data_IF_872896557853
#
_entry.id   IF_872896557853
#
_cell.length_a   1.000
_cell.length_b   1.000
_cell.length_c   1.000
_cell.angle_alpha   90.00
_cell.angle_beta   90.00
_cell.angle_gamma   90.00
#
_symmetry.space_group_name_H-M   'P 1'
#
loop_
_entity.id
_entity.type
_entity.pdbx_description
1 polymer ?
#
# COMPACT_ATOMS: atom_id res chain seq x y z
N UNK A 1 12.36 0.92 14.12
CA UNK A 1 11.11 0.48 14.83
C UNK A 1 11.23 -0.42 15.66
N UNK A 2 10.25 -0.75 16.28
CA UNK A 2 10.76 -2.15 17.36
C UNK A 2 10.45 -3.11 16.85
N UNK A 3 11.41 -4.47 16.54
CA UNK A 3 11.20 -5.70 15.55
C UNK A 3 9.96 -6.61 16.55
N UNK A 4 8.82 -6.51 15.51
CA UNK A 4 8.05 -7.69 16.48
C UNK A 4 8.00 -9.06 16.04
N UNK A 5 8.19 -9.73 17.05
CA UNK A 5 8.63 -11.57 17.07
C UNK A 5 7.15 -12.53 17.29
N UNK A 6 6.24 -11.76 17.53
CA UNK A 6 4.91 -12.80 16.63
C UNK A 6 4.12 -12.62 18.16
N UNK A 7 3.68 -13.90 18.39
CA UNK A 7 2.60 -14.06 20.04
C UNK A 7 3.17 -15.56 20.36
N UNK A 8 2.85 -15.21 21.59
CA UNK A 8 3.53 -16.03 22.57
C UNK A 8 2.73 -17.56 22.83
N UNK A 9 2.77 -18.30 22.15
CA UNK A 9 1.81 -19.73 22.08
C UNK A 9 1.38 -19.97 23.68
N UNK A 10 1.72 -20.07 24.37
CA UNK A 10 1.19 -20.40 26.11
C UNK A 10 0.53 -19.56 26.51
N UNK A 11 0.60 -18.09 26.32
CA UNK A 11 -0.64 -17.21 26.83
C UNK A 11 -1.01 -16.03 26.25
N UNK A 12 -0.80 -16.01 24.41
CA UNK A 12 -1.38 -15.02 24.03
C UNK A 12 -0.68 -13.62 23.95
N UNK A 13 0.45 -13.31 25.09
CA UNK A 13 1.10 -11.88 24.72
C UNK A 13 2.32 -11.53 23.45
N UNK A 14 2.03 -10.45 23.02
CA UNK A 14 3.00 -10.36 21.97
C UNK A 14 4.27 -9.53 21.99
N UNK A 15 4.89 -10.96 21.58
CA UNK A 15 6.55 -10.96 21.66
C UNK A 15 7.49 -9.90 20.94
N UNK A 16 8.73 -8.74 21.53
CA UNK A 16 9.16 -8.22 20.70
C UNK A 16 10.96 -8.55 20.70
N UNK A 17 12.03 -8.47 19.68
CA UNK A 17 13.00 -8.89 19.69
C UNK A 17 14.00 -7.88 20.44
N UNK A 18 14.43 -8.26 21.65
CA UNK A 18 15.27 -6.96 22.04
C UNK A 18 16.15 -6.02 21.58
N UNK A 19 16.77 -6.62 20.61
CA UNK A 19 17.78 -5.99 19.25
C UNK A 19 18.77 -5.22 20.29
N UNK A 20 19.18 -5.85 21.53
CA UNK A 20 19.91 -5.07 22.50
C UNK A 20 21.66 -5.33 21.63
N UNK A 21 22.75 -4.42 21.57
CA UNK A 21 24.03 -4.66 20.89
C UNK A 21 24.69 -5.75 21.72
N UNK A 22 24.71 -7.02 21.04
CA UNK A 22 25.61 -7.73 22.36
C UNK A 22 27.43 -7.33 22.05
N UNK A 23 27.98 -7.95 23.05
CA UNK A 23 29.76 -7.67 22.91
C UNK A 23 30.23 -7.76 21.80
N UNK A 24 29.90 -8.47 20.92
CA UNK A 24 30.08 -8.88 19.57
C UNK A 24 29.58 -8.36 18.31
N UNK A 25 29.04 -7.50 18.80
CA UNK A 25 28.79 -6.59 17.74
C UNK A 25 27.23 -7.34 16.92
N UNK A 26 26.89 -8.43 17.31
CA UNK A 26 25.69 -8.83 17.06
C UNK A 26 24.58 -8.30 17.50
N UNK A 27 22.62 -8.51 17.20
CA UNK A 27 21.77 -8.06 17.99
C UNK A 27 21.27 -9.33 18.96
N UNK A 28 20.72 -9.00 20.01
CA UNK A 28 20.24 -9.81 20.90
C UNK A 28 19.01 -10.35 20.09
N UNK A 29 18.52 -11.73 19.68
CA UNK A 29 17.46 -11.92 19.20
C UNK A 29 16.85 -12.73 20.16
N UNK A 30 16.75 -12.74 21.48
CA UNK A 30 16.03 -12.90 22.63
C UNK A 30 14.40 -12.10 22.19
N UNK A 31 13.47 -12.92 23.20
CA UNK A 31 12.54 -12.21 23.01
C UNK A 31 11.72 -11.33 24.17
N UNK A 32 11.20 -10.35 24.47
CA UNK A 32 10.27 -9.70 25.83
C UNK A 32 8.80 -9.16 25.22
N UNK A 33 8.10 -9.58 26.36
CA UNK A 33 6.82 -9.00 26.24
C UNK A 33 6.67 -7.87 26.64
N UNK A 34 7.60 -7.02 27.18
CA UNK A 34 7.82 -6.08 27.25
C UNK A 34 8.30 -4.57 26.21
N UNK A 35 7.51 -4.21 25.49
CA UNK A 35 7.81 -3.02 24.65
C UNK A 35 8.73 -2.16 25.04
N UNK A 36 9.02 -1.55 26.08
CA UNK A 36 10.23 -0.47 26.34
C UNK A 36 11.47 -1.77 26.48
N UNK A 37 11.87 -2.38 26.51
CA UNK A 37 13.08 -3.58 26.69
C UNK A 37 13.45 -3.81 25.08
N UNK A 38 12.58 -3.66 24.02
CA UNK A 38 12.70 -3.85 22.91
C UNK A 38 13.10 -2.75 22.22
N UNK A 39 14.57 -2.87 21.60
CA UNK A 39 15.52 -1.27 21.22
C UNK A 39 14.75 -1.08 19.60
N UNK A 40 14.75 0.05 18.63
CA UNK A 40 14.22 0.13 17.48
C UNK A 40 15.45 -0.42 16.52
N UNK A 41 15.49 -0.85 15.84
CA UNK A 41 16.36 -1.01 14.49
C UNK A 41 15.89 -0.14 13.13
N UNK A 42 16.74 -0.12 12.12
CA UNK A 42 16.03 -0.18 10.63
C UNK A 42 15.46 -1.03 10.29
N UNK A 43 14.16 -1.11 9.61
CA UNK A 43 13.44 -1.92 9.64
C UNK A 43 12.88 -2.01 8.20
N UNK A 44 12.80 -1.11 7.57
CA UNK A 44 12.46 -0.66 5.77
C UNK A 44 12.80 0.61 5.51
N UNK A 45 12.79 0.92 4.19
CA UNK A 45 12.62 1.83 3.46
C UNK A 45 11.52 2.98 2.72
N UNK A 46 11.31 3.69 2.67
CA UNK A 46 9.99 4.28 2.35
C UNK A 46 10.32 4.91 0.72
N UNK A 47 11.21 4.46 0.47
CA UNK A 47 11.84 4.46 -0.86
C UNK A 47 11.80 3.11 -2.04
N UNK A 48 11.18 3.39 -2.97
CA UNK A 48 11.50 1.89 -3.79
C UNK A 48 13.37 2.06 -4.45
N UNK A 49 13.43 0.66 -4.69
CA UNK A 49 14.27 0.23 -4.93
C UNK A 49 14.87 0.12 -6.63
N UNK A 50 13.64 0.19 -7.05
CA UNK A 50 13.44 0.06 -8.15
C UNK A 50 12.22 0.32 -8.85
N UNK A 51 11.75 1.26 -9.90
CA UNK A 51 10.79 2.06 -10.66
C UNK A 51 11.11 1.62 -12.40
N UNK A 52 9.75 1.42 -12.39
CA UNK A 52 9.84 0.63 -13.99
C UNK A 52 8.35 0.87 -14.87
N UNK A 53 8.90 1.73 -15.83
CA UNK A 53 7.22 1.86 -16.83
C UNK A 53 7.51 1.31 -18.06
N UNK A 54 6.30 0.91 -18.68
CA UNK A 54 6.25 0.60 -19.78
C UNK A 54 4.85 1.16 -20.48
N UNK A 55 5.37 1.57 -21.74
CA UNK A 55 4.47 2.27 -21.90
C UNK A 55 4.43 1.55 -23.95
N UNK A 56 3.59 1.15 -24.05
CA UNK A 56 3.09 0.52 -25.76
C UNK A 56 1.67 1.91 -26.99
N UNK A 57 1.95 1.64 -27.65
CA UNK A 57 1.53 2.71 -28.28
C UNK A 57 0.98 1.90 -29.98
N UNK A 58 -0.15 1.13 -30.14
CA UNK A 58 -0.51 0.86 -31.55
C UNK A 58 -1.54 1.50 -32.45
N UNK A 59 -1.18 1.76 -33.42
CA UNK A 59 -1.89 2.59 -34.52
C UNK A 59 -2.30 1.21 -35.51
N UNK A 60 -3.72 1.53 -35.69
CA UNK A 60 -4.02 0.68 -36.62
C UNK A 60 -5.43 1.35 -37.51
N UNK A 61 -4.99 1.58 -39.04
CA UNK A 61 -6.27 2.10 -39.69
C UNK A 61 -6.22 3.71 -39.19
N UNK A 62 -7.68 3.35 -38.82
CA UNK A 62 -8.05 4.65 -37.59
C UNK A 62 -8.71 4.27 -36.47
N UNK A 63 -7.73 3.36 -35.74
CA UNK A 63 -7.65 3.11 -34.28
C UNK A 63 -6.37 3.39 -33.77
N UNK A 64 -6.69 4.65 -32.74
CA UNK A 64 -4.89 4.33 -31.85
C UNK A 64 -5.32 3.93 -30.51
N UNK A 65 -4.47 2.72 -29.82
CA UNK A 65 -4.56 2.03 -28.81
C UNK A 65 -3.05 2.35 -27.84
N UNK A 66 -2.61 3.00 -26.98
CA UNK A 66 -1.66 3.25 -25.85
C UNK A 66 -2.21 2.56 -24.62
N UNK A 67 -1.53 1.82 -24.22
CA UNK A 67 -1.11 1.22 -22.74
C UNK A 67 0.03 1.68 -21.90
N UNK A 68 -0.07 2.30 -20.38
CA UNK A 68 1.11 2.20 -19.57
C UNK A 68 0.90 1.65 -18.28
N UNK A 69 1.65 0.72 -18.43
CA UNK A 69 2.13 0.14 -16.72
C UNK A 69 3.24 0.97 -16.09
N UNK A 70 3.35 0.90 -14.63
CA UNK A 70 4.13 1.51 -14.12
C UNK A 70 4.53 0.67 -12.65
N UNK A 71 5.57 0.31 -12.26
CA UNK A 71 5.63 -0.29 -10.87
C UNK A 71 6.88 0.04 -10.02
N UNK A 72 6.65 0.04 -8.96
CA UNK A 72 7.26 0.20 -8.00
C UNK A 72 8.12 -1.42 -6.97
N UNK A 73 9.21 -1.27 -6.51
CA UNK A 73 9.60 -2.14 -5.71
C UNK A 73 10.38 -2.14 -4.64
N UNK A 74 10.73 -2.43 -3.63
CA UNK A 74 11.57 -2.41 -2.35
C UNK A 74 11.03 -1.42 -1.00
N UNK A 75 10.15 -1.03 -1.61
CA UNK A 75 9.66 0.47 -0.45
C UNK A 75 8.73 -0.39 0.43
N UNK A 76 8.74 0.22 1.66
CA UNK A 76 8.21 -0.11 2.94
C UNK A 76 7.18 1.11 3.26
N UNK A 77 5.59 0.43 3.87
CA UNK A 77 5.19 1.70 4.29
C UNK A 77 4.37 1.09 5.79
N UNK A 78 4.67 2.05 7.02
CA UNK A 78 4.02 1.69 8.03
C UNK A 78 2.64 2.15 8.32
N UNK A 79 1.54 0.95 8.12
CA UNK A 79 0.37 1.49 8.12
C UNK A 79 0.01 1.95 9.30
N UNK A 80 0.44 3.29 10.21
CA UNK A 80 -0.51 3.81 11.05
C UNK A 80 -1.59 3.50 11.75
N UNK A 81 -2.76 3.51 10.61
CA UNK A 81 -4.15 3.35 10.87
C UNK A 81 -4.70 1.56 11.54
N UNK A 82 -3.67 0.68 10.51
CA UNK A 82 -3.59 -0.57 11.61
C UNK A 82 -3.31 -0.89 13.20
N UNK A 83 -2.17 0.24 13.37
CA UNK A 83 -2.20 0.59 15.03
C UNK A 83 -3.53 0.56 15.59
N UNK A 84 -4.77 1.11 15.16
CA UNK A 84 -5.59 1.48 15.82
C UNK A 84 -6.94 0.05 15.37
N UNK A 85 -6.98 -0.04 14.25
CA UNK A 85 -7.76 -0.98 13.76
C UNK A 85 -7.52 -2.63 13.94
N UNK A 86 -6.60 -2.86 14.04
CA UNK A 86 -6.15 -3.96 14.32
C UNK A 86 -5.34 -4.35 16.01
N UNK A 87 -5.73 -3.08 16.64
CA UNK A 87 -5.49 -2.95 18.30
C UNK A 87 -5.11 -4.04 19.32
N UNK A 88 -6.11 -5.42 18.66
CA UNK A 88 -6.70 -6.38 20.01
C UNK A 88 -7.16 -5.75 21.09
N UNK A 89 -8.38 -5.34 20.84
CA UNK A 89 -9.28 -4.25 21.68
C UNK A 89 -8.56 -3.41 22.60
N UNK A 90 -7.44 -2.63 22.42
CA UNK A 90 -7.22 -1.86 23.16
C UNK A 90 -8.09 -0.62 23.07
N UNK A 91 -8.00 -0.15 21.66
CA UNK A 91 -9.26 0.96 21.71
C UNK A 91 -10.60 0.77 21.17
N UNK A 92 -11.72 1.33 21.66
CA UNK A 92 -13.08 1.40 20.97
C UNK A 92 -13.20 1.23 19.08
N UNK A 93 -12.59 1.38 18.95
CA UNK A 93 -12.64 1.25 17.58
C UNK A 93 -13.11 -0.07 16.93
N UNK A 94 -14.07 -0.48 15.53
CA UNK A 94 -14.08 -1.33 14.84
C UNK A 94 -13.04 -1.86 14.19
N UNK A 95 -12.64 -3.28 14.62
CA UNK A 95 -11.73 -4.13 14.53
C UNK A 95 -11.41 -4.64 13.16
N UNK A 96 -10.61 -4.39 12.06
CA UNK A 96 -9.96 -5.56 10.84
C UNK A 96 -10.53 -7.16 11.36
N UNK A 97 -10.64 -7.12 10.25
CA UNK A 97 -10.88 -9.28 9.91
C UNK A 97 -9.46 -10.10 10.43
N UNK A 98 -8.42 -9.37 10.30
CA UNK A 98 -7.49 -10.34 10.99
C UNK A 98 -7.71 -10.79 12.27
N UNK A 99 -8.39 -10.07 13.25
CA UNK A 99 -8.31 -9.90 14.88
C UNK A 99 -9.25 -11.30 14.43
N UNK A 100 -9.91 -11.54 13.70
CA UNK A 100 -10.37 -13.08 13.79
C UNK A 100 -9.47 -14.06 14.18
N UNK A 101 -8.52 -14.29 13.94
CA UNK A 101 -7.13 -14.49 13.82
C UNK A 101 -6.31 -14.82 14.95
N UNK A 102 -6.76 -13.96 16.09
CA UNK A 102 -6.29 -13.74 17.01
C UNK A 102 -5.87 -15.11 17.99
N UNK A 103 -5.16 -14.66 18.97
CA UNK A 103 -4.86 -16.13 20.11
C UNK A 103 -6.08 -16.46 20.71
N UNK A 104 -6.11 -17.46 21.31
CA UNK A 104 -7.62 -17.51 21.77
C UNK A 104 -6.86 -18.58 23.12
N UNK A 105 -6.63 -19.28 22.71
CA UNK A 105 -6.13 -20.32 23.72
C UNK A 105 -4.37 -21.05 23.59
N UNK A 106 -4.10 -21.90 24.72
CA UNK A 106 -2.87 -22.01 24.47
C UNK A 106 -2.24 -23.02 23.69
N UNK A 107 -1.52 -22.85 23.16
CA UNK A 107 -0.91 -23.79 21.74
C UNK A 107 -1.49 -22.99 20.68
N UNK A 108 -2.12 -21.79 20.75
CA UNK A 108 -2.88 -21.24 19.39
C UNK A 108 -1.50 -20.82 18.58
N UNK A 109 -1.01 -20.71 17.08
CA UNK A 109 0.18 -20.28 16.47
C UNK A 109 -0.52 -19.42 15.54
N UNK A 110 -0.54 -17.94 15.88
CA UNK A 110 -0.93 -16.63 14.79
C UNK A 110 -0.03 -16.03 15.71
N UNK A 111 -0.04 -14.88 14.57
CA UNK A 111 0.87 -13.20 14.08
C UNK A 111 0.05 -12.22 15.27
N UNK A 112 -1.65 -12.65 15.93
CA UNK A 112 -2.40 -11.81 15.98
C UNK A 112 -2.24 -11.89 17.45
N UNK A 113 -2.15 -10.86 18.69
CA UNK A 113 -2.00 -11.41 20.01
C UNK A 113 -3.34 -11.37 20.56
N UNK A 114 -3.61 -12.08 21.90
CA UNK A 114 -4.84 -11.83 22.23
C UNK A 114 -5.72 -10.83 22.43
N UNK A 115 -7.02 -10.73 22.17
CA UNK A 115 -7.70 -9.41 22.25
C UNK A 115 -7.76 -9.03 23.95
N UNK A 116 -7.48 -8.04 24.74
CA UNK A 116 -7.73 -7.60 25.72
C UNK A 116 -8.46 -6.28 25.51
N UNK A 117 -9.30 -6.12 26.44
CA UNK A 117 -10.08 -5.12 26.27
C UNK A 117 -9.25 -3.92 27.11
N UNK A 118 -9.09 -2.85 26.74
CA UNK A 118 -8.95 -1.61 27.72
C UNK A 118 -6.78 -1.39 27.85
N UNK A 119 -6.30 -2.65 27.48
CA UNK A 119 -5.12 -3.13 27.70
C UNK A 119 -4.10 -3.04 26.74
N UNK A 120 -2.63 -2.78 26.68
CA UNK A 120 -1.82 -3.28 25.27
C UNK A 120 -1.74 -4.67 25.20
N UNK A 121 -1.85 -5.04 24.03
CA UNK A 121 -1.11 -5.79 23.73
C UNK A 121 -0.25 -6.61 22.34
N UNK A 122 0.80 -5.35 21.76
CA UNK A 122 1.17 -5.39 20.66
C UNK A 122 0.39 -4.42 19.77
N UNK A 123 -0.38 -3.79 20.23
CA UNK A 123 -0.76 -2.31 19.22
C UNK A 123 0.37 -1.09 19.14
N UNK A 124 1.42 -1.06 19.67
CA UNK A 124 2.53 -0.09 19.57
C UNK A 124 3.57 -0.33 18.38
N UNK A 125 3.81 0.59 18.19
CA UNK A 125 4.54 1.13 17.24
C UNK A 125 5.79 -0.18 16.77
N UNK A 126 5.36 -1.00 16.14
CA UNK A 126 6.37 -2.21 15.23
C UNK A 126 6.46 -2.16 14.18
N UNK A 127 7.05 -3.43 13.75
CA UNK A 127 7.40 -4.00 11.99
C UNK A 127 5.99 -4.94 12.25
N UNK A 128 5.03 -4.87 13.19
CA UNK A 128 3.55 -5.94 12.85
C UNK A 128 2.85 -5.23 12.01
N UNK A 129 3.20 -3.80 11.52
CA UNK A 129 2.52 -3.16 10.97
C UNK A 129 3.14 -1.93 9.46
N UNK A 130 4.27 -3.26 9.43
CA UNK A 130 5.56 -2.66 8.27
C UNK A 130 4.78 -3.21 7.15
N UNK A 131 4.57 -3.19 5.83
CA UNK A 131 4.00 -3.71 5.00
C UNK A 131 5.24 -3.49 4.00
N UNK A 132 5.19 -4.25 2.99
CA UNK A 132 5.99 -3.97 1.33
C UNK A 132 4.92 -3.33 0.35
N UNK A 133 5.34 -2.33 -0.29
CA UNK A 133 4.45 -1.86 -0.80
C UNK A 133 4.57 -1.60 -2.54
N UNK A 134 5.48 -3.14 -3.02
CA UNK A 134 5.53 -3.48 -3.94
C UNK A 134 3.94 -3.64 -5.11
N UNK A 135 4.36 -2.97 -5.82
CA UNK A 135 3.00 -2.77 -6.96
C UNK A 135 3.24 -2.88 -8.26
N UNK A 136 2.19 -3.19 -9.21
CA UNK A 136 2.32 -2.66 -11.06
C UNK A 136 0.87 -2.16 -11.17
N UNK A 137 0.98 -1.28 -11.92
CA UNK A 137 -0.38 -0.29 -11.96
C UNK A 137 -0.35 -0.10 -13.27
N UNK A 138 -1.91 -0.28 -14.01
CA UNK A 138 -2.02 0.42 -15.35
C UNK A 138 -2.86 1.89 -15.28
N UNK A 139 -1.42 2.48 -15.53
CA UNK A 139 -1.91 4.10 -15.34
C UNK A 139 -2.63 4.81 -16.26
N UNK A 140 -2.42 4.14 -17.40
CA UNK A 140 -3.12 4.68 -18.12
C UNK A 140 -3.78 3.75 -19.80
N UNK A 141 -4.74 3.66 -19.74
CA UNK A 141 -5.99 3.12 -21.15
C UNK A 141 -6.02 3.40 -22.15
N UNK A 142 -5.66 3.87 -23.39
CA UNK A 142 -6.08 4.75 -24.38
C UNK A 142 -6.83 4.15 -25.60
N UNK A 143 -8.39 4.07 -25.56
CA UNK A 143 -8.82 3.76 -26.96
C UNK A 143 -9.55 4.85 -27.72
N UNK A 144 -8.59 5.07 -29.38
CA UNK A 144 -9.15 5.78 -29.87
C UNK A 144 -9.28 5.44 -31.43
N UNK A 145 -10.81 6.51 -31.66
CA UNK A 145 -10.72 6.06 -33.12
C UNK A 145 -11.03 7.38 -34.14
N UNK A 146 -10.35 7.48 -35.18
CA UNK A 146 -10.35 8.84 -36.15
C UNK A 146 -11.89 8.56 -37.17
N UNK A 147 -12.29 8.99 -37.40
CA UNK A 147 -13.20 8.94 -38.42
C UNK A 147 -12.87 8.97 -39.75
N UNK A 148 -13.27 8.45 -40.79
CA UNK A 148 -12.93 8.50 -42.14
C UNK A 148 -13.35 9.99 -42.80
N UNK A 149 -12.45 10.26 -43.55
CA UNK A 149 -12.83 11.59 -44.40
C UNK A 149 -14.10 11.52 -45.48
N UNK A 150 -14.68 10.11 -45.58
CA UNK A 150 -15.87 10.34 -46.54
C UNK A 150 -17.26 10.63 -44.73
N UNK A 151 -16.85 10.86 -43.75
CA UNK A 151 -17.84 10.95 -42.72
C UNK A 151 -17.59 12.44 -42.29
N UNK A 152 -16.59 12.72 -42.33
CA UNK A 152 -16.21 14.49 -41.34
C UNK A 152 -16.51 15.42 -42.39
N UNK A 153 -16.41 15.09 -43.97
CA UNK A 153 -16.29 15.92 -45.53
C UNK A 153 -18.10 16.48 -45.01
N UNK A 154 -19.43 15.48 -44.59
CA UNK A 154 -20.45 15.19 -44.79
C UNK A 154 -21.03 16.39 -43.82
N UNK A 155 -20.20 17.03 -42.71
CA UNK A 155 -20.13 17.38 -41.49
C UNK A 155 -19.22 19.39 -41.14
N UNK A 156 -18.90 19.26 -42.51
CA UNK A 156 -17.46 19.89 -43.03
C UNK A 156 -16.89 20.07 -41.92
N UNK A 157 -16.02 19.31 -41.10
CA UNK A 157 -14.94 18.72 -40.50
C UNK A 157 -13.88 18.26 -41.20
N UNK A 158 -12.42 18.83 -40.79
CA UNK A 158 -11.32 18.77 -41.02
C UNK A 158 -10.94 16.67 -40.40
N UNK A 159 -11.01 16.97 -39.81
CA UNK A 159 -11.15 15.44 -38.73
C UNK A 159 -11.89 15.79 -37.07
N UNK A 160 -12.23 14.28 -37.14
CA UNK A 160 -12.86 13.98 -35.75
C UNK A 160 -12.39 12.83 -35.27
N UNK A 161 -11.91 12.38 -34.08
CA UNK A 161 -11.42 11.71 -33.41
C UNK A 161 -12.24 11.89 -31.94
N UNK A 162 -13.12 10.32 -31.79
CA UNK A 162 -13.70 9.66 -30.55
C UNK A 162 -12.54 9.17 -29.44
N UNK A 163 -12.21 9.47 -28.29
CA UNK A 163 -11.19 8.34 -27.53
C UNK A 163 -12.09 8.41 -26.63
N UNK A 164 -11.98 6.99 -25.77
CA UNK A 164 -12.35 6.24 -24.20
C UNK A 164 -10.65 6.19 -23.62
N UNK A 165 -10.46 6.96 -22.52
CA UNK A 165 -9.18 6.44 -21.67
C UNK A 165 -9.68 6.49 -20.35
N UNK A 166 -9.67 5.25 -19.88
CA UNK A 166 -8.73 5.26 -18.40
C UNK A 166 -7.71 5.28 -17.64
N UNK A 167 -7.35 6.16 -16.43
CA UNK A 167 -6.78 6.08 -15.43
C UNK A 167 -6.66 5.39 -14.16
N UNK A 168 -5.76 4.60 -13.80
CA UNK A 168 -5.39 4.24 -12.92
C UNK A 168 -6.58 3.02 -12.48
N UNK A 169 -7.28 2.10 -13.65
CA UNK A 169 -7.85 0.82 -13.70
C UNK A 169 -7.66 -0.16 -12.70
N UNK A 170 -6.65 -0.61 -12.75
CA UNK A 170 -5.84 -1.66 -11.81
C UNK A 170 -4.68 -1.35 -11.63
N UNK A 171 -4.99 -2.28 -10.07
CA UNK A 171 -3.53 -2.23 -9.49
C UNK A 171 -3.15 -3.98 -8.84
N UNK A 172 -2.10 -4.00 -9.29
CA UNK A 172 -1.41 -5.89 -8.78
C UNK A 172 -0.55 -5.16 -7.38
N UNK A 173 -1.11 -5.72 -6.77
CA UNK A 173 -0.09 -5.71 -5.38
C UNK A 173 -0.59 -6.61 -3.98
N UNK A 174 0.57 -6.86 -3.54
CA UNK A 174 0.21 -7.85 -2.17
C UNK A 174 0.36 -6.55 -1.17
N UNK A 175 -0.28 -5.63 -1.17
CA UNK A 175 -0.16 -4.70 -0.26
C UNK A 175 -1.42 -4.60 0.63
N UNK A 176 -2.00 -4.84 1.99
CA UNK A 176 -3.59 -5.20 2.21
C UNK A 176 -4.02 -3.77 2.65
N UNK A 177 -3.38 -2.60 2.54
CA UNK A 177 -3.51 -1.34 2.90
C UNK A 177 -4.73 -0.96 1.68
N UNK A 178 -4.99 0.52 2.01
CA UNK A 178 -5.73 0.94 0.79
C UNK A 178 -4.94 1.41 -0.67
N UNK A 179 -4.01 1.79 -0.56
CA UNK A 179 -3.00 2.20 -1.95
C UNK A 179 -1.46 1.77 -1.39
N UNK A 180 -0.92 1.33 -2.31
CA UNK A 180 0.67 1.38 -2.06
C UNK A 180 1.31 2.23 -2.64
N UNK A 181 1.04 3.63 -2.88
CA UNK A 181 1.70 4.43 -3.62
C UNK A 181 1.29 5.86 -1.83
N UNK A 182 0.15 5.87 -1.98
CA UNK A 182 -0.76 6.90 -0.40
C UNK A 182 0.13 6.63 0.68
N UNK A 183 0.95 7.78 0.64
CA UNK A 183 1.81 8.75 2.00
C UNK A 183 0.63 9.50 2.54
N UNK A 184 0.65 9.61 4.09
CA UNK A 184 0.22 10.46 4.59
C UNK A 184 1.39 11.33 5.19
N UNK A 185 1.13 12.74 4.87
CA UNK A 185 1.87 13.36 5.61
C UNK A 185 1.74 14.49 6.95
N UNK A 186 1.86 14.09 8.04
CA UNK A 186 1.56 14.56 9.19
C UNK A 186 1.75 16.20 9.67
N UNK A 187 3.20 16.47 8.62
CA UNK A 187 3.44 18.17 8.63
C UNK A 187 3.03 18.57 7.23
N UNK A 188 1.97 19.38 6.88
CA UNK A 188 1.75 20.10 5.81
C UNK A 188 2.92 21.20 4.81
N UNK A 189 4.06 20.77 6.07
CA UNK A 189 4.78 21.66 4.83
C UNK A 189 6.23 20.94 4.63
N UNK A 190 6.16 19.30 5.01
CA UNK A 190 7.44 18.86 4.58
C UNK A 190 6.96 17.27 3.71
N UNK A 191 7.71 17.88 2.35
CA UNK A 191 7.58 17.11 1.46
C UNK A 191 8.81 15.36 1.74
N UNK A 192 8.86 15.40 3.11
CA UNK A 192 9.83 14.70 3.88
C UNK A 192 9.52 13.19 3.99
N UNK A 193 8.33 13.41 4.80
CA UNK A 193 7.33 12.29 5.30
C UNK A 193 6.72 11.23 5.02
N UNK A 194 7.71 10.38 3.35
CA UNK A 194 7.09 9.19 2.95
C UNK A 194 7.20 7.93 3.96
N UNK A 195 6.48 6.83 4.06
CA UNK A 195 6.35 5.58 4.17
C UNK A 195 4.98 5.32 5.57
N UNK A 196 4.21 6.43 5.82
CA UNK A 196 3.40 6.48 6.50
C UNK A 196 2.13 6.19 6.12
N UNK A 197 1.09 5.42 6.31
CA UNK A 197 -0.54 5.34 5.61
C UNK A 197 -1.01 5.77 7.07
N UNK A 198 -1.49 6.70 6.99
CA UNK A 198 -2.93 6.93 8.28
C UNK A 198 -4.37 7.44 7.46
N UNK A 199 -5.40 6.17 6.76
CA UNK A 199 -6.53 6.69 6.32
C UNK A 199 -6.32 7.41 4.82
N UNK A 200 -5.27 7.40 4.34
CA UNK A 200 -4.95 8.34 2.97
C UNK A 200 -5.58 7.28 1.94
N UNK A 201 -6.39 8.27 1.28
CA UNK A 201 -7.78 8.04 0.26
C UNK A 201 -6.29 7.33 -1.38
N UNK A 202 -6.81 6.20 -1.58
CA UNK A 202 -6.43 5.90 -2.78
C UNK A 202 -6.51 7.02 -4.00
N UNK A 203 -5.67 6.84 -4.91
CA UNK A 203 -6.26 7.21 -6.47
C UNK A 203 -7.50 7.32 -7.11
N UNK A 204 -8.15 7.77 -8.08
CA UNK A 204 -9.33 7.89 -8.28
C UNK A 204 -9.40 7.07 -9.48
N UNK A 205 -9.69 6.16 -9.78
CA UNK A 205 -9.74 5.11 -10.83
C UNK A 205 -11.01 6.31 -11.95
N UNK A 206 -10.53 6.61 -13.03
CA UNK A 206 -11.20 7.76 -13.82
C UNK A 206 -11.87 7.56 -15.03
N UNK A 207 -12.83 7.29 -15.19
CA UNK A 207 -12.98 6.77 -17.49
C UNK A 207 -13.52 8.53 -17.59
N UNK A 208 -12.55 8.31 -19.03
CA UNK A 208 -12.52 9.73 -19.42
C UNK A 208 -13.21 9.67 -21.27
N UNK A 209 -14.48 10.11 -21.31
CA UNK A 209 -14.97 9.82 -22.85
C UNK A 209 -14.46 11.80 -23.66
N UNK A 210 -13.81 11.82 -24.89
CA UNK A 210 -13.56 12.83 -25.58
C UNK A 210 -13.44 12.63 -27.14
N UNK A 211 -13.43 13.88 -27.30
CA UNK A 211 -13.70 14.47 -28.73
C UNK A 211 -12.86 15.28 -29.34
N UNK A 212 -11.90 14.80 -30.22
CA UNK A 212 -10.93 15.92 -30.97
C UNK A 212 -11.54 16.59 -32.44
N UNK A 213 -11.93 17.93 -32.72
CA UNK A 213 -12.17 18.30 -33.65
C UNK A 213 -10.99 19.41 -34.26
N UNK A 214 -10.62 18.75 -35.77
CA UNK A 214 -10.00 20.15 -36.24
C UNK A 214 -11.11 20.40 -37.34
N UNK A 215 -11.07 21.66 -37.40
CA UNK A 215 -11.81 22.52 -38.98
C UNK A 215 -11.13 23.08 -39.77
#
# INVERSE_FOLDING_TARGET
MVEYAGVDPANGNALFYKNTTLPDGSLDKTTTKTYSEAQRIIAGNPYPNLMAGLTNTVTFKNFDFSLTFQGEWGASIYNEAGKFQSSNARYRDNQTKDQLNRWQNPGDITNVPQARWGRSNGEQASTRYLDKTDFVRLRNLSLGYTLPKSVTQKVSVDRLRVYLTGVNLLTFTNYKGYDPESSYDNNGDSNIQKGIAFYSAPPAKTIIVGLNIDL
#
